data_IF_734339388700
#
_entry.id   IF_734339388700
#
_cell.length_a   1.000
_cell.length_b   1.000
_cell.length_c   1.000
_cell.angle_alpha   90.00
_cell.angle_beta   90.00
_cell.angle_gamma   90.00
#
_symmetry.space_group_name_H-M   'P 1'
#
loop_
_entity.id
_entity.type
_entity.pdbx_description
1 polymer ?
#
# COMPACT_ATOMS: atom_id res chain seq x y z
N UNK A 1 29.52 28.35 4.25
CA UNK A 1 28.34 27.92 4.82
C UNK A 1 27.53 27.45 3.76
N UNK A 2 27.52 25.75 4.46
CA UNK A 2 26.79 25.06 3.52
C UNK A 2 25.32 24.92 4.24
N UNK A 3 24.03 25.82 3.72
CA UNK A 3 23.13 25.65 3.97
C UNK A 3 22.51 24.47 3.99
N UNK A 4 22.57 23.14 4.89
CA UNK A 4 21.34 22.41 5.38
C UNK A 4 20.03 22.46 5.22
N UNK A 5 19.74 22.39 3.66
CA UNK A 5 18.21 22.58 3.68
C UNK A 5 17.60 21.81 4.55
N UNK A 6 16.92 21.70 5.28
CA UNK A 6 15.88 21.14 6.31
C UNK A 6 14.78 20.82 5.27
N UNK A 7 14.85 19.81 4.71
CA UNK A 7 13.33 19.11 3.81
C UNK A 7 12.21 18.97 4.98
N UNK A 8 11.67 19.67 5.58
CA UNK A 8 10.32 19.23 6.19
C UNK A 8 9.43 18.37 5.76
N UNK A 9 9.79 16.89 5.54
CA UNK A 9 8.76 15.63 4.61
C UNK A 9 7.51 16.02 5.81
N UNK A 10 6.66 16.22 4.75
CA UNK A 10 5.38 16.48 4.68
C UNK A 10 4.93 15.23 5.16
N UNK A 11 3.75 15.10 6.39
CA UNK A 11 2.47 14.23 6.92
C UNK A 11 2.46 13.11 5.96
N UNK A 12 3.38 12.32 5.86
CA UNK A 12 2.41 11.49 4.94
C UNK A 12 0.93 10.92 4.87
N UNK A 13 0.44 11.47 4.10
CA UNK A 13 -1.54 11.03 4.07
C UNK A 13 -1.64 10.13 3.78
N UNK A 14 -0.97 8.91 2.82
CA UNK A 14 -1.00 7.82 3.16
C UNK A 14 -0.82 6.65 4.14
N UNK A 15 0.75 6.88 4.73
CA UNK A 15 0.56 5.91 6.20
C UNK A 15 -0.77 6.39 6.90
N UNK A 16 -1.17 7.65 7.57
CA UNK A 16 -2.22 7.96 8.08
C UNK A 16 -3.71 7.64 7.50
N UNK A 17 -3.84 7.62 6.21
CA UNK A 17 -4.82 6.77 5.78
C UNK A 17 -5.10 5.54 5.73
N UNK A 18 -3.56 4.72 5.51
CA UNK A 18 -3.47 2.88 5.58
C UNK A 18 -3.63 2.78 6.94
N UNK A 19 -3.32 3.76 8.09
CA UNK A 19 -3.31 3.17 9.67
C UNK A 19 -4.42 3.08 9.92
N UNK A 20 -5.56 3.70 9.51
CA UNK A 20 -6.91 3.71 9.64
C UNK A 20 -7.58 2.68 9.20
N UNK A 21 -7.18 2.49 8.10
CA UNK A 21 -8.37 1.78 6.74
C UNK A 21 -7.46 0.36 7.26
N UNK A 22 -6.31 -0.10 7.96
CA UNK A 22 -5.78 -1.11 8.09
C UNK A 22 -5.75 -1.46 9.52
N UNK A 23 -6.28 -0.99 10.56
CA UNK A 23 -6.27 -1.50 11.73
C UNK A 23 -6.74 -2.77 12.36
N UNK A 24 -7.83 -3.26 11.91
CA UNK A 24 -8.02 -4.58 11.70
C UNK A 24 -6.91 -5.74 11.83
N UNK A 25 -6.01 -5.17 10.70
CA UNK A 25 -5.23 -6.21 10.62
C UNK A 25 -4.01 -6.04 11.41
N UNK A 26 -4.10 -5.10 12.37
CA UNK A 26 -2.71 -4.66 13.63
C UNK A 26 -1.59 -4.78 13.02
N UNK A 27 -1.07 -3.85 12.02
CA UNK A 27 0.10 -3.80 11.16
C UNK A 27 1.11 -3.14 12.68
N UNK A 28 2.10 -4.36 12.45
CA UNK A 28 3.55 -3.53 13.26
C UNK A 28 4.09 -2.21 12.66
N UNK A 29 4.28 -1.76 11.86
CA UNK A 29 4.63 -0.54 11.01
C UNK A 29 3.97 -0.48 10.27
N UNK A 30 4.18 1.03 9.28
CA UNK A 30 3.81 1.52 8.17
C UNK A 30 4.71 2.63 8.02
N UNK A 31 5.53 2.43 7.22
CA UNK A 31 6.62 3.75 6.71
C UNK A 31 6.26 3.94 5.09
N UNK A 32 6.79 5.12 5.12
CA UNK A 32 6.85 5.52 3.13
C UNK A 32 8.20 5.92 3.08
N UNK A 33 8.92 5.45 2.11
CA UNK A 33 10.18 5.22 1.43
C UNK A 33 9.96 6.15 0.18
N UNK A 34 10.86 7.61 -0.23
CA UNK A 34 11.39 7.84 -1.56
C UNK A 34 11.42 7.00 -2.36
N UNK A 35 11.29 6.73 -3.36
CA UNK A 35 11.58 5.38 -4.61
C UNK A 35 12.05 7.08 -5.62
N UNK A 36 12.85 5.82 -6.62
CA UNK A 36 13.35 6.14 -7.87
C UNK A 36 11.94 7.16 -8.62
N UNK A 37 12.60 8.56 -8.50
CA UNK A 37 11.26 9.53 -9.44
C UNK A 37 10.72 10.14 -8.40
N UNK A 38 10.47 9.96 -7.04
CA UNK A 38 10.10 10.84 -6.06
C UNK A 38 8.32 10.30 -6.18
N UNK A 39 8.08 9.72 -6.79
CA UNK A 39 6.99 8.38 -5.74
C UNK A 39 7.49 7.17 -5.00
N UNK A 40 6.51 7.05 -3.67
CA UNK A 40 6.62 6.74 -2.36
C UNK A 40 6.10 5.23 -3.02
N UNK A 41 7.75 4.49 -2.27
CA UNK A 41 6.95 2.75 -1.97
C UNK A 41 6.71 2.79 -0.24
N UNK A 42 5.45 2.79 -0.10
CA UNK A 42 4.60 2.36 1.22
C UNK A 42 5.13 0.71 1.54
N UNK A 43 5.65 0.59 3.28
CA UNK A 43 5.95 -0.67 3.20
C UNK A 43 5.06 -1.24 4.67
N UNK A 44 4.26 -2.02 4.34
CA UNK A 44 3.02 -2.20 5.43
C UNK A 44 4.12 -3.46 6.39
N UNK A 45 4.67 -3.40 7.72
CA UNK A 45 4.82 -5.02 8.11
C UNK A 45 3.95 -5.55 9.03
N UNK A 46 3.21 -6.74 8.69
CA UNK A 46 2.63 -7.14 9.42
C UNK A 46 2.88 -8.09 10.35
N UNK A 47 2.29 -8.65 11.97
CA UNK A 47 2.81 -9.21 12.80
C UNK A 47 3.12 -11.32 12.19
N UNK A 48 2.27 -11.39 11.47
CA UNK A 48 2.47 -12.79 10.64
C UNK A 48 4.03 -13.31 10.48
N UNK A 49 4.21 -14.36 10.62
CA UNK A 49 5.94 -14.86 10.26
C UNK A 49 5.28 -15.34 8.64
N UNK A 50 4.26 -15.77 8.24
CA UNK A 50 4.66 -15.39 6.62
C UNK A 50 3.44 -14.94 6.23
N UNK A 51 3.14 -13.85 5.35
CA UNK A 51 2.29 -13.11 4.25
C UNK A 51 1.73 -14.70 3.15
N UNK A 52 0.40 -15.09 3.67
CA UNK A 52 0.33 -15.63 2.44
C UNK A 52 -0.75 -14.80 1.36
N UNK A 53 -0.89 -15.55 0.31
CA UNK A 53 -1.76 -14.61 -1.29
C UNK A 53 -3.00 -14.60 0.19
N UNK A 54 -4.08 -15.09 0.52
CA UNK A 54 -5.11 -14.78 1.19
C UNK A 54 -4.48 -13.75 2.57
N UNK A 55 -4.00 -13.39 3.30
CA UNK A 55 -3.71 -12.36 3.77
C UNK A 55 -3.42 -11.12 3.18
N UNK A 56 -2.80 -11.13 1.99
CA UNK A 56 -2.00 -10.34 1.40
C UNK A 56 -3.38 -9.58 0.39
N UNK A 57 -4.32 -10.66 -0.03
CA UNK A 57 -5.59 -10.08 -1.19
C UNK A 57 -6.23 -9.30 0.00
N UNK A 58 -6.28 -10.00 1.40
CA UNK A 58 -7.26 -9.18 2.56
C UNK A 58 -6.23 -8.04 2.62
N UNK A 59 -5.68 -7.41 3.04
CA UNK A 59 -4.57 -6.30 3.54
C UNK A 59 -4.45 -5.59 2.01
N UNK A 60 -4.52 -5.62 1.22
CA UNK A 60 -5.20 -4.79 -0.23
C UNK A 60 -5.96 -4.58 -0.56
N UNK A 61 -7.17 -5.44 -0.77
CA UNK A 61 -8.57 -4.70 -0.68
C UNK A 61 -8.99 -3.59 0.79
N UNK A 62 -8.11 -4.30 1.87
CA UNK A 62 -8.63 -3.21 2.98
C UNK A 62 -8.06 -1.87 2.81
N UNK A 63 -6.71 -1.72 2.14
CA UNK A 63 -5.81 -0.62 1.47
C UNK A 63 -6.74 -0.06 0.45
N UNK A 64 -7.81 -0.74 -0.24
CA UNK A 64 -8.42 -0.27 -1.23
C UNK A 64 -9.46 0.64 -0.80
N UNK A 65 -10.00 -0.08 -0.35
CA UNK A 65 -11.64 0.03 0.69
C UNK A 65 -11.74 1.53 0.59
N UNK A 66 -11.28 2.30 1.05
CA UNK A 66 -11.83 3.87 1.02
C UNK A 66 -12.19 4.12 -0.77
N UNK A 67 -10.81 4.28 -1.41
CA UNK A 67 -11.50 4.54 -2.74
C UNK A 67 -12.79 3.91 -3.27
N UNK A 68 -13.11 2.92 -2.85
CA UNK A 68 -14.25 2.24 -3.24
C UNK A 68 -15.44 3.02 -2.46
N UNK A 69 -15.53 3.36 -1.72
CA UNK A 69 -16.46 4.58 -0.69
C UNK A 69 -16.31 5.69 -1.61
N UNK A 70 -15.42 6.32 -1.04
CA UNK A 70 -14.77 7.65 -1.47
C UNK A 70 -13.95 7.65 -2.90
N UNK A 71 -14.54 7.95 -4.23
CA UNK A 71 -13.64 7.88 -5.86
C UNK A 71 -12.86 9.06 -5.71
N UNK A 72 -12.74 9.52 -4.82
CA UNK A 72 -12.26 11.16 -5.24
C UNK A 72 -11.20 11.41 -4.58
N UNK A 73 -10.75 10.65 -3.28
CA UNK A 73 -9.65 10.91 -1.85
C UNK A 73 -8.56 10.42 -2.66
N UNK A 74 -7.19 10.89 -2.68
CA UNK A 74 -6.09 11.12 -2.63
C UNK A 74 -4.99 10.41 -1.99
N UNK A 75 -5.17 10.41 -1.37
CA UNK A 75 -4.37 9.36 -0.14
C UNK A 75 -3.31 8.49 -1.13
N UNK A 76 -3.49 7.94 -1.86
CA UNK A 76 -2.71 6.85 -2.93
C UNK A 76 -2.10 7.58 -4.09
N UNK A 77 -2.39 9.17 -4.01
CA UNK A 77 -1.67 9.83 -5.40
C UNK A 77 -0.23 9.84 -5.65
N UNK A 78 0.60 9.67 -4.76
CA UNK A 78 2.09 9.68 -4.09
C UNK A 78 2.60 8.70 -4.74
N UNK A 79 1.70 7.52 -4.42
CA UNK A 79 2.28 5.87 -3.78
C UNK A 79 2.50 4.72 -5.10
N UNK A 80 3.69 4.42 -5.48
CA UNK A 80 3.90 3.83 -6.78
C UNK A 80 3.59 2.61 -6.29
N UNK A 81 3.88 2.36 -5.08
CA UNK A 81 4.08 0.91 -5.21
C UNK A 81 3.61 0.40 -3.22
N UNK A 82 3.19 -0.72 -3.04
CA UNK A 82 2.62 -1.26 -1.58
C UNK A 82 2.88 -2.38 -1.23
N UNK A 83 4.31 -2.62 -0.47
CA UNK A 83 4.87 -3.48 -0.08
C UNK A 83 4.11 -4.34 1.22
N UNK A 84 3.88 -5.45 1.20
CA UNK A 84 3.03 -6.07 2.16
C UNK A 84 4.18 -7.13 2.71
N UNK A 85 4.69 -6.71 4.23
CA UNK A 85 5.37 -7.82 4.55
C UNK A 85 5.38 -8.33 5.64
N UNK A 86 5.77 -9.76 5.86
CA UNK A 86 5.94 -10.27 7.31
C UNK A 86 6.89 -9.31 8.27
N UNK A 87 6.48 -10.10 9.78
CA UNK A 87 7.13 -9.80 10.71
C UNK A 87 8.43 -9.12 10.50
N UNK A 88 9.32 -9.91 10.24
CA UNK A 88 10.42 -9.51 10.12
C UNK A 88 11.00 -8.42 8.45
N UNK A 89 10.27 -8.10 8.32
CA UNK A 89 10.19 -7.41 6.71
C UNK A 89 10.97 -8.11 5.97
N UNK A 90 10.92 -9.05 5.44
CA UNK A 90 11.99 -10.49 4.88
C UNK A 90 11.09 -10.80 3.89
N UNK A 91 9.70 -11.27 3.71
CA UNK A 91 9.10 -11.82 2.84
C UNK A 91 7.61 -10.98 2.65
N UNK A 92 6.81 -11.21 1.63
CA UNK A 92 5.59 -10.94 0.77
C UNK A 92 5.25 -9.91 -0.42
N UNK A 93 4.35 -9.57 -0.57
CA UNK A 93 4.23 -9.01 -2.11
C UNK A 93 4.48 -7.83 -2.27
N UNK A 94 4.54 -7.30 -3.02
CA UNK A 94 4.72 -5.87 -3.79
C UNK A 94 3.50 -6.05 -4.66
N UNK A 95 2.47 -4.62 -4.19
CA UNK A 95 1.86 -3.92 -5.11
C UNK A 95 2.21 -3.14 -5.89
N UNK A 96 1.43 -3.17 -7.62
CA UNK A 96 2.37 -1.88 -8.14
C UNK A 96 1.07 -1.31 -8.30
N UNK A 97 1.45 0.27 -8.82
CA UNK A 97 -0.06 1.02 -9.46
C UNK A 97 -1.34 1.50 -8.39
N UNK A 98 -0.74 1.45 -7.15
CA UNK A 98 -2.14 0.71 -6.30
C UNK A 98 -3.22 1.76 -6.57
N UNK A 99 -3.48 3.05 -6.71
CA UNK A 99 -4.39 3.89 -7.01
C UNK A 99 -4.98 3.42 -7.98
N UNK A 100 -4.70 3.27 -9.34
CA UNK A 100 -5.24 3.42 -10.47
C UNK A 100 -5.66 1.51 -10.59
N UNK A 101 -5.34 0.47 -9.71
CA UNK A 101 -4.78 -0.84 -9.65
C UNK A 101 -6.53 -1.41 -8.47
N UNK A 102 -6.51 -0.62 -7.82
CA UNK A 102 -7.53 -0.27 -6.72
C UNK A 102 -8.94 0.68 -7.68
N UNK A 103 -8.54 1.02 -7.96
CA UNK A 103 -10.04 1.71 -9.37
C UNK A 103 -10.66 0.68 -10.18
N UNK A 104 -9.68 -0.16 -10.77
CA UNK A 104 -10.06 -1.38 -11.71
C UNK A 104 -10.35 -2.42 -10.74
N UNK A 105 -10.10 -2.70 -9.51
CA UNK A 105 -10.70 -3.46 -8.78
C UNK A 105 -12.01 -3.44 -8.44
N UNK A 106 -12.69 -2.04 -7.92
CA UNK A 106 -13.48 -1.94 -7.65
C UNK A 106 -14.87 -1.34 -8.83
N UNK A 107 -14.69 -1.65 -9.54
CA UNK A 107 -15.33 -1.89 -11.05
C UNK A 107 -15.14 -2.71 -11.82
N UNK A 108 -14.79 -4.09 -11.06
CA UNK A 108 -14.59 -5.40 -11.71
C UNK A 108 -15.99 -6.63 -11.20
N UNK A 109 -16.22 -6.88 -12.28
CA UNK A 109 -17.40 -7.99 -11.81
C UNK A 109 -16.47 -9.72 -11.86
N UNK A 110 -17.52 -10.14 -10.53
CA UNK A 110 -16.81 -11.77 -10.56
C UNK A 110 -15.02 -11.73 -10.09
N UNK A 111 -14.43 -13.01 -10.63
CA UNK A 111 -12.75 -12.92 -9.89
C UNK A 111 -12.08 -12.13 -10.79
N UNK A 112 -12.39 -11.50 -12.21
CA UNK A 112 -11.18 -10.30 -12.34
C UNK A 112 -10.58 -9.46 -11.26
N UNK A 113 -11.48 -9.20 -10.30
CA UNK A 113 -10.64 -8.50 -9.06
C UNK A 113 -9.66 -8.57 -8.71
N UNK A 114 -9.78 -10.11 -8.38
CA UNK A 114 -8.64 -10.96 -8.10
C UNK A 114 -7.69 -11.12 -9.36
N UNK A 115 -7.70 -11.26 -10.08
CA UNK A 115 -6.71 -11.01 -11.31
C UNK A 115 -5.94 -9.83 -11.71
N UNK A 116 -6.84 -8.48 -11.73
CA UNK A 116 -6.33 -7.52 -11.86
C UNK A 116 -5.23 -7.35 -10.35
N UNK A 117 -5.52 -7.39 -9.21
CA UNK A 117 -4.73 -7.67 -7.86
C UNK A 117 -3.51 -8.69 -8.12
N UNK A 118 -3.44 -9.89 -8.63
CA UNK A 118 -2.38 -10.73 -8.89
C UNK A 118 -1.32 -10.15 -9.85
N UNK A 119 -2.01 -9.75 -11.00
CA UNK A 119 -1.21 -9.09 -12.38
C UNK A 119 -0.71 -7.96 -12.23
N UNK A 120 -0.96 -7.31 -10.73
CA UNK A 120 0.20 -5.91 -10.68
C UNK A 120 0.80 -6.50 -9.12
N UNK A 121 0.58 -7.37 -9.22
CA UNK A 121 1.72 -7.97 -7.88
C UNK A 121 3.13 -8.75 -8.35
N UNK A 122 3.85 -8.65 -7.74
CA UNK A 122 5.22 -9.09 -7.43
C UNK A 122 5.71 -9.80 -6.37
N UNK A 123 7.05 -10.79 -6.12
CA UNK A 123 6.86 -11.09 -4.63
C UNK A 123 8.14 -9.63 -4.55
N UNK A 124 7.98 -9.86 -2.92
CA UNK A 124 9.20 -8.94 -2.66
C UNK A 124 10.91 -9.22 -2.28
#
# INVERSE_FOLDING_TARGET
>A
MCAASLAFAAPNTAIKALGQDLKSFSPASITAHQGAEKKETVVIVLPQARITDTIYTAVIKGACMRLWLEPKDKYLNSVAQIAVLNQWAKQGYVFEKPKETCKQMGEAVGNKSNILLMGNTHMY
#
